data_IF_761195944242
#
_entry.id   IF_761195944242
#
_cell.length_a   1.000
_cell.length_b   1.000
_cell.length_c   1.000
_cell.angle_alpha   90.00
_cell.angle_beta   90.00
_cell.angle_gamma   90.00
#
_symmetry.space_group_name_H-M   'P 1'
#
loop_
_entity.id
_entity.type
_entity.pdbx_description
1 polymer ?
#
# COMPACT_ATOMS: atom_id res chain seq x y z
N UNK A 1 15.81 8.81 -3.55
CA UNK A 1 14.37 8.24 -3.97
C UNK A 1 14.21 7.16 -3.23
N UNK A 2 14.58 5.75 -4.01
CA UNK A 2 14.01 4.78 -3.81
C UNK A 2 14.18 3.77 -2.55
N UNK A 3 15.72 4.47 -1.82
CA UNK A 3 16.45 4.03 -0.71
C UNK A 3 15.10 4.58 0.68
N UNK A 4 14.80 6.02 0.12
CA UNK A 4 14.01 6.24 1.15
C UNK A 4 12.69 5.83 1.23
N UNK A 5 11.62 5.00 0.20
CA UNK A 5 10.73 4.20 0.20
C UNK A 5 11.15 2.47 1.15
N UNK A 6 12.51 2.18 0.79
CA UNK A 6 13.07 1.10 1.85
C UNK A 6 12.85 1.33 3.08
N UNK A 7 13.50 2.56 3.63
CA UNK A 7 14.13 2.78 4.80
C UNK A 7 12.53 3.22 5.49
N UNK A 8 11.53 3.43 4.93
CA UNK A 8 10.11 3.76 5.44
C UNK A 8 9.37 2.37 5.81
N UNK A 9 9.69 1.23 5.18
CA UNK A 9 9.08 0.21 5.38
C UNK A 9 9.89 -0.59 6.25
N UNK A 10 11.31 -0.01 5.92
CA UNK A 10 12.38 -0.66 7.85
C UNK A 10 11.77 -0.16 8.80
N UNK A 11 11.57 1.35 8.67
CA UNK A 11 10.94 1.63 10.02
C UNK A 11 9.69 2.01 10.50
N UNK A 12 8.71 1.09 9.55
CA UNK A 12 7.25 0.62 10.35
C UNK A 12 6.50 2.07 9.43
N UNK A 13 6.79 2.96 8.80
CA UNK A 13 6.47 3.88 8.06
C UNK A 13 5.14 3.01 7.42
N UNK A 14 4.52 3.01 7.18
CA UNK A 14 3.28 2.26 6.06
C UNK A 14 3.37 3.82 4.87
N UNK A 15 3.51 2.78 3.55
CA UNK A 15 3.27 3.82 2.26
C UNK A 15 2.30 3.20 1.43
N UNK A 16 1.73 4.14 0.79
CA UNK A 16 0.53 4.01 -0.48
C UNK A 16 1.33 4.32 -1.76
N UNK A 17 1.33 3.52 -2.67
CA UNK A 17 1.48 3.42 -4.02
C UNK A 17 0.33 4.11 -4.98
N UNK A 18 0.26 5.26 -5.66
CA UNK A 18 -0.57 5.64 -6.28
C UNK A 18 -0.65 5.87 -7.50
N UNK A 19 -1.63 5.54 -8.57
CA UNK A 19 -1.32 5.79 -10.41
C UNK A 19 -2.31 4.58 -10.94
N UNK A 20 -2.74 5.39 -12.12
CA UNK A 20 -3.37 4.67 -13.28
C UNK A 20 -3.07 3.53 -13.60
N UNK A 21 -4.09 2.86 -14.02
CA UNK A 21 -3.38 1.53 -14.50
C UNK A 21 -1.92 1.38 -15.59
N UNK A 22 -1.20 0.24 -15.66
CA UNK A 22 0.16 0.42 -16.20
C UNK A 22 0.93 1.43 -15.86
N UNK A 23 0.88 1.82 -14.57
CA UNK A 23 1.90 3.00 -14.32
C UNK A 23 2.95 2.67 -13.23
N UNK A 24 3.07 1.01 -12.81
CA UNK A 24 3.83 0.46 -12.51
C UNK A 24 3.92 0.59 -10.89
N UNK A 25 2.48 0.78 -10.13
CA UNK A 25 2.55 0.51 -8.80
C UNK A 25 3.06 -0.67 -8.16
N UNK A 26 2.69 -1.73 -9.25
CA UNK A 26 2.84 -3.31 -8.55
C UNK A 26 4.50 -3.70 -8.15
N UNK A 27 4.97 -2.97 -9.37
CA UNK A 27 6.36 -2.95 -9.88
C UNK A 27 7.16 -2.60 -9.04
N UNK A 28 6.91 -1.32 -8.34
CA UNK A 28 7.25 -0.31 -7.17
C UNK A 28 7.30 -1.33 -5.69
N UNK A 29 5.84 -1.36 -5.39
CA UNK A 29 5.54 -1.78 -3.97
C UNK A 29 6.53 -3.39 -4.20
N UNK A 30 6.53 -4.33 -5.44
CA UNK A 30 7.52 -5.51 -5.41
C UNK A 30 9.01 -4.95 -4.86
N UNK A 31 9.16 -4.36 -5.48
CA UNK A 31 10.92 -3.96 -5.54
C UNK A 31 11.06 -3.56 -3.77
N UNK A 32 10.08 -2.14 -3.61
CA UNK A 32 10.35 -2.29 -1.88
C UNK A 32 10.23 -3.23 -1.09
N UNK A 33 9.56 -4.66 -1.27
CA UNK A 33 9.41 -5.31 -0.82
C UNK A 33 10.56 -6.66 -0.79
N UNK A 34 11.54 -6.46 -1.81
CA UNK A 34 12.71 -7.22 -1.80
C UNK A 34 13.47 -6.51 -1.21
N UNK A 35 13.45 -4.90 -0.70
CA UNK A 35 14.68 -4.69 0.12
C UNK A 35 14.59 -5.26 1.57
N UNK A 36 13.25 -5.30 2.12
CA UNK A 36 12.78 -6.38 3.60
C UNK A 36 13.98 -7.32 4.07
N UNK A 37 14.48 -7.18 4.95
CA UNK A 37 14.49 -7.98 5.64
C UNK A 37 14.84 -9.53 5.66
N UNK A 38 15.24 -10.67 5.33
CA UNK A 38 15.03 -11.92 5.41
C UNK A 38 14.45 -12.21 7.19
N UNK A 39 14.87 -11.59 8.26
CA UNK A 39 14.35 -12.11 9.28
C UNK A 39 12.57 -11.29 9.77
N UNK A 40 12.25 -10.62 8.63
CA UNK A 40 10.84 -10.05 8.69
C UNK A 40 9.73 -10.74 7.91
N UNK A 41 8.81 -10.86 8.61
CA UNK A 41 7.53 -11.67 8.16
C UNK A 41 6.73 -10.76 7.25
N UNK A 42 6.71 -10.83 5.78
CA UNK A 42 5.93 -10.31 5.03
C UNK A 42 4.53 -10.91 4.64
N UNK A 43 3.35 -10.68 4.89
CA UNK A 43 2.00 -11.16 4.35
C UNK A 43 1.19 -10.76 3.06
N UNK A 44 1.23 -11.23 1.77
CA UNK A 44 0.89 -10.40 0.65
C UNK A 44 -0.61 -11.06 0.53
N UNK A 45 -1.60 -9.99 -0.18
CA UNK A 45 -3.33 -10.53 -0.30
C UNK A 45 -3.36 -9.52 -1.43
N UNK A 46 -3.59 -10.73 -2.51
CA UNK A 46 -3.97 -10.06 -4.24
C UNK A 46 -5.10 -10.82 -4.29
N UNK A 47 -5.71 -9.64 -5.20
CA UNK A 47 -7.11 -10.77 -5.59
C UNK A 47 -6.93 -11.13 -7.26
N UNK A 48 -7.27 -12.51 -7.20
CA UNK A 48 -7.52 -13.16 -8.53
C UNK A 48 -5.88 -13.81 -8.72
N UNK A 49 -4.85 -13.22 -8.88
CA UNK A 49 -3.49 -13.23 -9.50
C UNK A 49 -2.35 -12.96 -8.54
N UNK A 50 -1.55 -14.16 -8.92
CA UNK A 50 -0.29 -13.33 -7.96
C UNK A 50 0.70 -13.13 -8.55
N UNK A 51 1.04 -11.29 -8.69
CA UNK A 51 2.02 -10.67 -9.10
C UNK A 51 3.06 -10.52 -8.46
N UNK A 52 3.69 -10.76 -7.41
CA UNK A 52 4.46 -10.42 -6.28
C UNK A 52 5.02 -11.94 -5.99
N UNK A 53 6.10 -11.86 -6.32
CA UNK A 53 6.88 -13.00 -6.35
C UNK A 53 8.06 -12.65 -5.72
N UNK A 54 8.02 -12.60 -4.25
CA UNK A 54 9.12 -12.34 -3.06
C UNK A 54 9.65 -13.50 -2.35
N UNK A 55 9.55 -14.33 -2.67
CA UNK A 55 10.36 -15.80 -2.44
C UNK A 55 11.66 -15.43 -3.06
N UNK A 56 12.86 -15.65 -1.76
CA UNK A 56 14.04 -15.86 -1.98
C UNK A 56 14.86 -17.13 -2.38
N UNK A 57 15.39 -17.79 -2.77
CA UNK A 57 15.41 -19.14 -2.70
C UNK A 57 17.63 -19.02 -2.86
N UNK A 58 18.08 -19.61 -1.74
CA UNK A 58 19.83 -19.71 -1.69
C UNK A 58 19.89 -21.05 -1.84
N UNK A 59 20.77 -21.63 -2.70
CA UNK A 59 21.19 -23.57 -2.42
C UNK A 59 19.97 -24.20 -2.47
N UNK A 60 18.94 -23.88 -2.76
CA UNK A 60 17.84 -24.73 -2.80
C UNK A 60 16.73 -24.33 -1.31
N UNK A 61 17.41 -23.48 -0.68
CA UNK A 61 16.86 -23.33 0.88
C UNK A 61 15.99 -21.85 0.71
N UNK A 62 14.98 -21.91 1.21
CA UNK A 62 14.31 -20.83 1.11
C UNK A 62 14.67 -19.56 2.50
N UNK A 63 15.36 -18.36 2.08
CA UNK A 63 15.79 -17.15 3.33
C UNK A 63 15.01 -16.45 3.73
N UNK A 64 13.50 -16.03 3.44
CA UNK A 64 12.68 -15.22 3.92
C UNK A 64 11.64 -15.64 3.86
N UNK A 65 10.65 -14.66 4.82
CA UNK A 65 9.66 -15.37 5.57
C UNK A 65 8.32 -14.96 4.65
N UNK A 66 7.80 -15.42 3.73
CA UNK A 66 6.59 -14.22 3.40
C UNK A 66 5.49 -15.54 2.86
N UNK A 67 4.25 -15.09 3.79
CA UNK A 67 2.93 -15.51 2.95
C UNK A 67 2.26 -15.01 1.91
N UNK A 68 2.19 -15.86 0.67
CA UNK A 68 1.40 -15.29 -0.08
C UNK A 68 -0.22 -15.89 -0.46
N UNK A 69 -1.26 -14.73 -0.02
CA UNK A 69 -3.04 -15.12 -0.39
C UNK A 69 -3.19 -14.86 -1.56
N UNK A 70 -4.29 -15.33 -1.84
CA UNK A 70 -5.70 -14.26 -2.79
C UNK A 70 -6.80 -14.94 -2.88
N UNK A 71 -7.72 -14.09 -3.27
CA UNK A 71 -8.64 -13.67 -3.34
C UNK A 71 -9.51 -14.70 -3.79
N UNK A 72 -10.55 -15.53 -3.03
CA UNK A 72 -11.45 -16.50 -3.86
C UNK A 72 -12.46 -16.10 -4.20
N UNK A 73 -13.37 -16.13 -5.40
CA UNK A 73 -14.38 -15.76 -5.69
C UNK A 73 -15.31 -17.19 -6.04
N UNK A 74 -16.29 -17.34 -5.47
CA UNK A 74 -17.58 -18.27 -5.59
C UNK A 74 -18.86 -18.02 -5.64
N UNK A 75 -19.52 -19.57 -6.57
CA UNK A 75 -20.92 -18.90 -6.48
C UNK A 75 -21.69 -19.00 -5.10
N UNK A 76 -21.22 -20.13 -4.40
CA UNK A 76 -21.30 -20.04 -2.95
C UNK A 76 -20.94 -19.13 -2.02
N UNK A 77 -21.46 -17.88 -1.28
CA UNK A 77 -21.15 -16.78 -0.62
C UNK A 77 -20.06 -17.41 0.28
N UNK A 78 -20.47 -18.17 1.08
CA UNK A 78 -19.61 -19.18 1.96
C UNK A 78 -18.18 -19.34 2.05
N UNK A 79 -17.89 -19.56 1.07
CA UNK A 79 -16.55 -20.02 0.30
C UNK A 79 -15.88 -18.89 -0.52
N UNK A 80 -16.71 -17.62 -0.80
CA UNK A 80 -16.00 -16.59 -0.75
C UNK A 80 -14.78 -16.02 0.05
N UNK A 81 -13.88 -15.71 0.08
CA UNK A 81 -12.90 -14.84 0.65
C UNK A 81 -11.87 -13.87 -0.02
N UNK A 82 -12.58 -12.42 0.66
CA UNK A 82 -12.11 -11.43 0.15
C UNK A 82 -11.09 -10.91 0.61
N UNK A 83 -10.68 -9.67 0.24
CA UNK A 83 -9.65 -8.81 1.05
C UNK A 83 -9.46 -8.41 2.30
N UNK A 84 -10.85 -8.39 2.80
CA UNK A 84 -11.27 -7.98 4.47
C UNK A 84 -10.66 -9.31 4.88
N UNK A 85 -11.49 -10.48 4.83
CA UNK A 85 -11.23 -11.86 5.31
C UNK A 85 -9.83 -12.20 5.74
N UNK A 86 -8.80 -12.22 4.26
CA UNK A 86 -7.38 -12.27 4.29
C UNK A 86 -6.31 -11.18 5.48
N UNK A 87 -6.97 -10.12 5.61
CA UNK A 87 -6.90 -8.97 6.36
C UNK A 87 -6.82 -9.20 7.93
N UNK A 88 -8.12 -9.69 8.36
CA UNK A 88 -8.60 -10.19 9.43
C UNK A 88 -7.48 -11.54 9.88
N UNK A 89 -7.27 -12.54 8.66
CA UNK A 89 -6.57 -13.53 8.77
C UNK A 89 -4.77 -12.98 9.22
N UNK A 90 -4.57 -12.14 8.40
CA UNK A 90 -3.05 -11.84 8.24
C UNK A 90 -2.28 -11.61 9.81
N UNK A 91 -3.94 -10.29 10.96
CA UNK A 91 -3.36 -10.09 12.08
C UNK A 91 -2.46 -11.07 13.18
N UNK A 92 -3.84 -12.34 12.58
CA UNK A 92 -3.35 -13.78 13.72
C UNK A 92 -1.71 -14.11 13.25
N UNK A 93 -1.18 -14.31 12.34
CA UNK A 93 0.20 -14.65 11.77
C UNK A 93 1.52 -13.48 12.18
N UNK A 94 1.04 -12.36 12.99
CA UNK A 94 1.87 -11.54 13.62
C UNK A 94 2.68 -11.35 12.35
N UNK A 95 2.55 -10.82 11.29
CA UNK A 95 3.02 -10.31 10.15
C UNK A 95 4.18 -8.97 10.61
N UNK A 96 5.31 -8.53 10.34
CA UNK A 96 5.99 -7.12 10.41
C UNK A 96 5.58 -6.29 9.18
N UNK A 97 5.31 -6.86 8.03
CA UNK A 97 4.67 -6.01 6.92
C UNK A 97 3.66 -6.74 6.59
N UNK A 98 2.41 -6.10 6.04
CA UNK A 98 1.44 -6.54 5.49
C UNK A 98 1.15 -5.90 4.01
N UNK A 99 1.20 -6.83 2.91
CA UNK A 99 1.07 -6.32 1.69
C UNK A 99 0.14 -6.13 1.05
N UNK A 100 -1.41 -5.26 0.64
CA UNK A 100 -2.62 -4.89 0.16
C UNK A 100 -2.07 -4.86 -1.26
N UNK A 101 -2.51 -5.90 -2.21
CA UNK A 101 -1.45 -5.49 -3.79
C UNK A 101 -2.33 -4.24 -4.56
N UNK A 102 -3.80 -4.53 -3.90
CA UNK A 102 -4.54 -3.37 -4.54
C UNK A 102 -5.53 -2.90 -3.48
N UNK A 103 -5.86 -1.90 -2.95
CA UNK A 103 -7.40 -0.92 -2.72
C UNK A 103 -8.43 -0.71 -3.78
N UNK A 104 -9.30 -1.79 -3.52
CA UNK A 104 -10.69 -1.07 -4.52
C UNK A 104 -12.03 -0.95 -3.92
N UNK A 105 -12.03 -1.03 -2.75
CA UNK A 105 -13.47 -1.55 -1.98
C UNK A 105 -13.14 -0.72 -0.75
N UNK A 106 -13.73 -2.07 -0.12
CA UNK A 106 -14.25 -1.61 1.80
C UNK A 106 -12.83 -2.26 2.76
N UNK A 107 -11.57 -3.08 1.96
CA UNK A 107 -10.83 -3.09 2.42
C UNK A 107 -9.80 -2.41 2.74
N UNK A 108 -9.93 -1.01 1.97
CA UNK A 108 -9.43 0.18 2.54
C UNK A 108 -9.61 0.50 4.07
N UNK A 109 -10.66 0.49 4.28
CA UNK A 109 -10.79 0.09 5.83
C UNK A 109 -9.77 -0.39 6.88
N UNK A 110 -9.75 -1.98 6.62
CA UNK A 110 -9.06 -2.92 7.74
C UNK A 110 -7.91 -2.88 7.22
N UNK A 111 -7.33 -2.01 6.24
CA UNK A 111 -5.50 -1.58 5.58
C UNK A 111 -5.35 -0.37 6.98
N UNK A 112 -6.06 0.59 6.75
CA UNK A 112 -5.75 1.80 7.70
C UNK A 112 -6.04 1.17 9.23
N UNK A 113 -6.76 0.34 9.74
CA UNK A 113 -6.72 -0.08 10.63
C UNK A 113 -5.21 -0.95 11.13
N UNK A 114 -4.84 -2.02 10.40
CA UNK A 114 -3.52 -2.78 10.53
C UNK A 114 -2.53 -1.50 10.76
N UNK A 115 -2.28 -0.83 9.55
CA UNK A 115 -1.42 0.33 9.86
C UNK A 115 -1.64 1.17 11.20
N UNK A 116 -2.54 1.34 11.68
CA UNK A 116 -2.91 2.10 13.36
C UNK A 116 -2.27 1.48 14.32
N UNK A 117 -2.91 -0.27 14.19
CA UNK A 117 -2.48 -1.01 15.39
C UNK A 117 -1.18 -1.37 15.17
N UNK A 118 -0.37 -1.24 14.54
CA UNK A 118 1.12 -1.37 14.64
C UNK A 118 1.99 -2.15 13.51
N UNK A 119 1.73 -2.68 12.16
CA UNK A 119 1.89 -3.45 11.71
C UNK A 119 2.01 -2.36 10.58
N UNK A 120 3.36 -2.48 9.78
CA UNK A 120 3.80 -1.61 8.66
C UNK A 120 3.08 -1.88 7.55
N UNK A 121 2.16 -1.32 6.31
CA UNK A 121 1.04 -1.80 5.60
C UNK A 121 1.90 -0.59 4.10
N UNK A 122 1.93 -2.05 3.32
CA UNK A 122 2.39 -1.40 2.03
C UNK A 122 1.08 -1.72 1.05
N UNK A 123 0.82 -0.71 0.02
CA UNK A 123 -0.48 -1.11 -1.03
C UNK A 123 -0.69 -0.04 -1.93
N UNK A 124 -1.24 -0.66 -2.83
CA UNK A 124 -1.59 0.28 -4.32
C UNK A 124 -2.57 0.38 -4.12
N UNK A 125 -3.05 1.70 -4.77
CA UNK A 125 -4.35 2.43 -5.36
C UNK A 125 -4.58 2.86 -6.57
N UNK A 126 -6.14 2.76 -7.42
CA UNK A 126 -5.92 4.04 -8.58
C UNK A 126 -6.45 5.08 -7.67
N UNK A 127 -5.50 6.38 -8.40
CA UNK A 127 -5.41 7.92 -7.80
C UNK A 127 -4.51 8.36 -8.96
N UNK A 128 -5.38 10.09 -9.11
CA UNK A 128 -4.70 10.70 -9.82
C UNK A 128 -3.48 11.70 -9.37
N UNK A 129 -3.51 11.75 -7.96
CA UNK A 129 -2.59 12.77 -7.71
C UNK A 129 -2.10 12.21 -5.70
N UNK A 130 -1.04 12.30 -5.13
CA UNK A 130 -0.67 12.09 -4.03
C UNK A 130 -2.04 12.94 -3.00
N UNK A 131 -2.54 13.90 -3.49
CA UNK A 131 -3.56 14.49 -2.57
C UNK A 131 -5.03 13.86 -2.64
N UNK A 132 -5.42 13.49 -4.04
CA UNK A 132 -6.44 12.83 -4.56
C UNK A 132 -6.29 11.12 -4.00
N UNK A 133 -5.44 10.78 -3.49
CA UNK A 133 -5.57 9.00 -2.80
C UNK A 133 -6.25 9.34 -1.58
N UNK A 134 -5.95 10.25 -0.57
CA UNK A 134 -6.55 10.22 0.75
C UNK A 134 -8.13 10.17 0.38
N UNK A 135 -8.26 11.12 -0.68
CA UNK A 135 -9.20 10.88 -0.76
C UNK A 135 -10.31 9.97 -1.42
N UNK A 136 -9.86 9.62 -2.16
CA UNK A 136 -10.15 7.97 -2.85
C UNK A 136 -10.23 7.01 -1.63
N UNK A 137 -9.34 6.77 -0.93
CA UNK A 137 -9.43 5.98 0.74
C UNK A 137 -10.66 6.23 1.40
N UNK A 138 -10.76 7.73 1.52
CA UNK A 138 -12.15 7.85 2.47
C UNK A 138 -13.42 7.14 1.68
N UNK A 139 -13.64 7.73 0.16
CA UNK A 139 -14.95 7.60 -0.84
C UNK A 139 -14.57 5.41 -0.33
N UNK A 140 -13.41 4.73 -0.39
CA UNK A 140 -13.54 3.49 -0.38
C UNK A 140 -14.23 2.71 1.16
N UNK A 141 -13.68 3.76 1.73
CA UNK A 141 -14.04 3.45 3.60
C UNK A 141 -15.89 3.41 3.38
N UNK A 142 -15.64 4.67 2.80
CA UNK A 142 -17.59 4.94 2.86
C UNK A 142 -18.65 3.57 2.20
N UNK A 143 -17.88 2.60 1.64
CA UNK A 143 -18.62 1.38 0.69
C UNK A 143 -18.80 0.52 2.00
N UNK A 144 -18.53 0.85 3.38
CA UNK A 144 -19.25 -0.56 4.49
C UNK A 144 -19.24 0.34 5.37
N UNK A 145 -18.91 1.32 5.89
CA UNK A 145 -18.76 2.06 6.77
C UNK A 145 -19.25 3.70 6.93
N UNK A 146 -20.64 4.16 7.65
CA UNK A 146 -20.95 5.16 7.97
C UNK A 146 -20.30 6.05 8.99
N UNK A 147 -19.17 5.89 8.55
CA UNK A 147 -18.60 7.13 8.94
C UNK A 147 -18.35 8.89 8.73
N UNK A 148 -18.28 9.71 9.27
CA UNK A 148 -17.96 11.06 8.74
C UNK A 148 -16.24 11.21 8.18
N UNK A 149 -16.44 11.89 6.51
CA UNK A 149 -15.24 11.86 5.94
C UNK A 149 -14.04 12.97 7.12
N UNK A 150 -14.47 13.46 7.80
CA UNK A 150 -13.02 14.07 8.77
C UNK A 150 -12.82 13.19 9.30
N UNK A 151 -13.76 12.03 10.12
CA UNK A 151 -13.01 11.08 10.97
C UNK A 151 -12.42 10.02 9.97
N UNK A 152 -12.73 9.74 8.61
CA UNK A 152 -12.17 9.19 7.66
C UNK A 152 -11.04 9.63 7.24
N UNK A 153 -11.05 10.61 6.89
CA UNK A 153 -9.54 11.61 6.79
C UNK A 153 -8.09 11.68 7.80
N UNK A 154 -8.73 11.75 9.13
CA UNK A 154 -7.81 11.51 9.68
C UNK A 154 -7.32 10.23 9.70
N UNK A 155 -8.07 9.23 9.72
CA UNK A 155 -7.49 7.85 9.87
C UNK A 155 -6.90 7.27 8.94
N UNK A 156 -7.01 7.62 7.96
CA UNK A 156 -6.26 7.44 6.22
C UNK A 156 -5.05 8.03 6.51
N UNK A 157 -4.96 9.38 6.85
CA UNK A 157 -3.60 10.31 6.70
C UNK A 157 -2.79 9.74 7.87
N UNK A 158 -3.69 8.93 8.97
CA UNK A 158 -2.27 8.41 10.44
C UNK A 158 -1.93 7.18 9.86
N UNK A 159 -2.59 6.07 8.85
CA UNK A 159 -2.15 5.12 8.17
C UNK A 159 -1.25 5.31 7.91
N UNK A 160 -1.71 6.27 6.41
CA UNK A 160 -0.40 6.03 5.06
C UNK A 160 0.38 8.05 5.22
N UNK A 161 1.10 8.12 6.52
CA UNK A 161 1.81 9.21 6.05
C UNK A 161 2.58 9.21 4.59
N UNK A 162 2.82 8.60 4.15
CA UNK A 162 4.21 8.49 2.60
C UNK A 162 2.77 7.96 1.92
N UNK A 163 2.20 8.81 0.60
CA UNK A 163 1.63 8.12 -0.71
C UNK A 163 2.88 8.88 -1.93
N UNK A 164 3.16 7.84 -2.73
CA UNK A 164 4.03 7.91 -3.48
C UNK A 164 3.15 7.54 -4.82
N UNK A 165 3.38 8.85 -5.83
CA UNK A 165 2.08 8.68 -7.20
C UNK A 165 2.92 8.41 -8.36
N UNK A 166 2.97 7.49 -9.30
CA UNK A 166 4.03 6.80 -9.89
C UNK A 166 2.61 7.21 -11.65
N UNK A 167 3.23 7.46 -12.80
CA UNK A 167 2.87 7.82 -14.24
C UNK A 167 3.44 7.29 -15.19
N UNK A 168 3.21 6.36 -15.78
CA UNK A 168 3.36 5.90 -17.28
C UNK A 168 3.24 7.62 -18.30
N UNK A 169 4.46 8.25 -18.65
CA UNK A 169 4.52 8.70 -19.53
C UNK A 169 4.43 8.30 -21.28
N UNK A 170 4.78 9.33 -22.00
CA UNK A 170 3.84 9.47 -23.34
C UNK A 170 5.37 8.76 -24.17
N UNK A 171 6.06 8.43 -24.03
CA UNK A 171 7.56 7.64 -23.74
C UNK A 171 7.30 6.59 -23.96
N UNK A 172 6.03 5.91 -22.62
CA UNK A 172 5.52 4.51 -22.41
C UNK A 172 6.67 4.23 -20.99
N UNK A 173 8.06 5.31 -20.81
CA UNK A 173 8.45 5.23 -19.50
C UNK A 173 7.43 5.51 -17.84
N UNK A 174 7.62 4.78 -17.00
CA UNK A 174 7.21 4.62 -15.80
C UNK A 174 8.09 5.66 -14.35
N UNK A 175 7.30 6.62 -14.44
CA UNK A 175 8.51 7.59 -13.21
C UNK A 175 7.18 7.79 -12.05
N UNK A 176 7.96 7.44 -10.58
CA UNK A 176 7.63 8.30 -9.73
C UNK A 176 7.52 9.58 -10.06
N UNK A 177 6.48 9.68 -9.84
CA UNK A 177 5.81 11.57 -10.29
C UNK A 177 6.17 12.90 -9.14
N UNK A 178 5.64 12.29 -7.88
CA UNK A 178 5.48 12.41 -6.63
C UNK A 178 5.77 12.07 -5.34
N UNK A 179 6.46 12.40 -4.51
CA UNK A 179 6.00 11.72 -2.74
C UNK A 179 5.78 12.45 -1.78
N UNK A 180 4.80 12.39 -1.22
CA UNK A 180 3.75 13.59 -0.37
C UNK A 180 3.87 13.29 1.18
N UNK A 181 4.11 13.50 1.87
CA UNK A 181 4.11 13.34 3.35
C UNK A 181 3.07 13.89 3.87
N UNK A 182 2.32 13.71 4.74
CA UNK A 182 1.10 14.23 5.29
C UNK A 182 1.17 14.09 6.91
N UNK A 183 2.23 15.07 7.51
CA UNK A 183 2.17 15.52 8.88
C UNK A 183 0.62 15.68 9.55
N UNK A 184 0.63 15.25 11.23
CA UNK A 184 -0.90 15.36 11.61
C UNK A 184 0.20 16.68 12.66
N UNK A 185 -0.12 17.73 12.82
CA UNK A 185 0.22 18.54 13.89
C UNK A 185 -0.67 18.33 15.11
N UNK A 186 0.28 18.95 16.14
CA UNK A 186 -0.05 18.69 17.41
C UNK A 186 -1.75 19.56 17.94
N UNK A 187 -2.36 20.66 16.62
CA UNK A 187 -3.84 20.80 17.23
C UNK A 187 -4.28 20.25 16.16
N UNK A 188 -3.99 19.16 15.33
CA UNK A 188 -4.91 18.33 14.78
C UNK A 188 -5.46 18.31 12.94
N UNK A 189 -4.51 19.77 12.69
CA UNK A 189 -4.22 20.16 11.06
C UNK A 189 -3.62 19.10 10.39
N UNK A 190 -3.41 18.81 9.21
CA UNK A 190 -2.88 18.47 8.32
C UNK A 190 -1.97 19.16 7.84
N UNK A 191 -0.66 18.65 7.82
CA UNK A 191 0.47 19.57 6.44
C UNK A 191 0.72 18.62 5.66
N UNK A 192 0.42 19.10 4.34
CA UNK A 192 1.31 17.91 3.39
C UNK A 192 2.25 18.85 2.67
N UNK A 193 3.56 18.07 2.60
CA UNK A 193 5.02 18.38 2.14
C UNK A 193 5.16 17.08 1.19
N UNK A 194 5.38 18.22 -0.35
CA UNK A 194 6.14 17.32 -1.29
C UNK A 194 7.77 17.02 -0.92
N UNK A 195 7.97 15.93 -1.02
CA UNK A 195 9.28 15.14 -0.47
C UNK A 195 10.19 15.22 -1.61
N UNK A 196 9.17 15.20 -3.17
CA UNK A 196 10.31 14.58 -4.19
C UNK A 196 8.56 14.80 -5.38
N UNK A 197 9.56 15.59 -6.18
CA UNK A 197 8.69 15.63 -7.38
C UNK A 197 9.57 15.99 -9.07
N UNK A 198 9.16 14.98 -9.54
CA UNK A 198 10.12 14.87 -11.07
C UNK A 198 9.43 16.09 -11.80
N UNK A 199 10.73 16.31 -12.38
CA UNK A 199 10.66 17.40 -13.32
C UNK A 199 10.84 17.01 -14.63
N UNK A 200 9.43 16.94 -15.55
CA UNK A 200 8.99 16.35 -16.90
C UNK A 200 10.27 17.00 -18.18
N UNK A 201 10.47 18.49 -17.31
CA UNK A 201 11.00 19.06 -18.41
C UNK A 201 12.58 19.04 -18.34
N UNK A 202 13.22 18.99 -17.44
CA UNK A 202 14.62 18.73 -17.14
C UNK A 202 14.71 17.54 -16.86
N UNK A 203 13.76 16.43 -16.92
CA UNK A 203 14.02 15.07 -17.08
C UNK A 203 14.91 14.47 -15.73
N UNK A 204 14.06 14.90 -14.84
CA UNK A 204 15.12 14.97 -13.32
C UNK A 204 13.83 15.14 -11.99
#
# INVERSE_FOLDING_TARGET
MLDFLAECIRYGISVCVAGATSSGKTTLAGWVLTTVPDSKRIFTIENGSRELDLVRVKEGKVMNRVIHTLTRDSENEKQTVDQDDLLDMALRFNPDIVCVGEMRSSEAYSAQEAARTGHTVLTTIHSNSCESTYRRMVTLCKRKYDISDETLMSLVTEAFPIIVFSKQLEDRKRKVMEIMECEILPDGNRNYRTLYHYNIVENR
#
